data_IF_210250410786
#
_entry.id   IF_210250410786
#
_cell.length_a   1.000
_cell.length_b   1.000
_cell.length_c   1.000
_cell.angle_alpha   90.00
_cell.angle_beta   90.00
_cell.angle_gamma   90.00
#
_symmetry.space_group_name_H-M   'P 1'
#
loop_
_entity.id
_entity.type
_entity.pdbx_description
1 polymer ?
#
# COMPACT_ATOMS: atom_id res chain seq x y z
N UNK A 1 5.90 0.21 3.19
CA UNK A 1 5.43 0.80 1.52
C UNK A 1 4.14 1.02 1.94
N UNK A 2 3.51 2.34 1.33
CA UNK A 2 2.64 2.18 1.67
C UNK A 2 1.35 1.87 0.28
N UNK A 3 0.59 1.63 0.59
CA UNK A 3 -0.35 1.14 -0.42
C UNK A 3 -1.08 2.05 -1.34
N UNK A 4 -1.28 2.42 -2.47
CA UNK A 4 -2.20 3.06 -2.87
C UNK A 4 -3.09 2.65 -4.39
N UNK A 5 -4.01 2.95 -5.30
CA UNK A 5 -3.99 2.73 -6.48
C UNK A 5 -5.52 3.87 -7.23
N UNK A 6 -6.02 3.87 -7.96
CA UNK A 6 -7.49 3.91 -8.19
C UNK A 6 -7.94 3.11 -8.89
N UNK A 7 -9.43 3.34 -8.84
CA UNK A 7 -10.47 2.07 -9.47
C UNK A 7 -11.33 3.31 -10.11
N UNK A 8 -11.10 3.90 -11.18
CA UNK A 8 -11.67 4.68 -12.48
C UNK A 8 -12.51 6.10 -11.41
N UNK A 9 -11.84 6.61 -9.76
CA UNK A 9 -11.91 7.30 -9.53
C UNK A 9 -11.10 8.14 -8.47
N UNK A 10 -11.20 9.00 -7.62
CA UNK A 10 -10.19 9.52 -7.22
C UNK A 10 -9.11 8.42 -6.36
N UNK A 11 -7.53 9.40 -6.67
CA UNK A 11 -6.50 8.47 -6.42
C UNK A 11 -6.58 8.66 -5.07
N UNK A 12 -6.78 6.63 -4.69
CA UNK A 12 -7.01 5.84 -3.57
C UNK A 12 -5.43 6.20 -2.15
N UNK A 13 -4.90 6.69 -1.11
CA UNK A 13 -3.53 6.21 -0.65
C UNK A 13 -4.14 6.31 0.67
N UNK A 14 -3.12 5.43 1.48
CA UNK A 14 -3.07 5.40 3.01
C UNK A 14 -2.89 6.58 3.60
N UNK A 15 -3.56 6.95 4.56
CA UNK A 15 -3.77 8.39 5.42
C UNK A 15 -1.86 8.31 5.91
N UNK A 16 -1.44 9.31 5.86
CA UNK A 16 -0.06 10.50 5.86
C UNK A 16 0.97 9.44 5.00
N UNK A 17 0.64 8.63 3.97
CA UNK A 17 1.57 8.42 3.50
C UNK A 17 2.18 8.89 1.86
N UNK A 18 1.56 10.20 1.76
CA UNK A 18 2.17 11.02 0.69
C UNK A 18 2.68 12.57 1.74
N UNK A 19 3.87 12.56 1.29
CA UNK A 19 4.84 13.64 1.58
C UNK A 19 3.71 15.50 1.48
N UNK A 20 3.83 16.10 2.06
CA UNK A 20 3.26 17.16 2.44
C UNK A 20 3.14 17.94 0.89
N UNK A 21 3.99 17.83 -0.06
CA UNK A 21 4.61 18.99 -1.29
C UNK A 21 3.63 17.78 -2.37
N UNK A 22 3.17 16.65 -2.36
CA UNK A 22 3.02 15.69 -3.45
C UNK A 22 1.72 15.43 -3.50
N UNK A 23 0.57 16.15 -2.30
CA UNK A 23 -0.93 15.99 -2.44
C UNK A 23 -1.45 17.41 -3.41
N UNK A 24 -1.28 18.60 -3.20
CA UNK A 24 -1.03 20.12 -3.86
C UNK A 24 -0.41 19.80 -5.25
N UNK A 25 0.58 18.89 -5.44
CA UNK A 25 1.37 19.05 -6.52
C UNK A 25 -0.16 18.25 -7.82
N UNK A 26 -0.66 17.20 -7.43
CA UNK A 26 -1.59 15.97 -8.00
C UNK A 26 -2.87 16.73 -7.98
N UNK A 27 -3.08 17.71 -6.88
CA UNK A 27 -4.69 18.00 -7.18
C UNK A 27 -4.62 19.24 -8.30
N UNK A 28 -3.19 20.06 -8.30
CA UNK A 28 -3.24 20.83 -9.21
C UNK A 28 -2.72 20.36 -10.49
N UNK A 29 -2.86 18.80 -10.92
CA UNK A 29 -3.29 18.19 -12.00
C UNK A 29 -4.32 17.77 -12.17
N UNK A 30 -5.47 17.94 -11.22
CA UNK A 30 -6.72 17.73 -11.57
C UNK A 30 -6.95 16.16 -10.82
N UNK A 31 -6.17 16.06 -10.36
CA UNK A 31 -6.61 14.33 -9.23
C UNK A 31 -7.04 14.62 -8.21
N UNK A 32 -8.56 14.09 -8.00
CA UNK A 32 -9.04 13.85 -6.96
C UNK A 32 -8.19 12.91 -5.80
N UNK A 33 -7.61 13.39 -4.49
CA UNK A 33 -6.94 12.26 -3.67
C UNK A 33 -8.09 12.24 -2.54
N UNK A 34 -8.06 11.00 -2.18
CA UNK A 34 -9.25 10.37 -1.16
C UNK A 34 -7.57 9.34 -0.43
N UNK A 35 -7.46 10.23 1.14
CA UNK A 35 -7.14 8.95 1.97
C UNK A 35 -7.77 7.65 2.82
N UNK A 36 -7.82 6.74 2.63
CA UNK A 36 -8.59 5.51 3.03
C UNK A 36 -8.07 4.40 3.86
N UNK A 37 -7.91 3.73 4.38
CA UNK A 37 -7.61 2.30 5.16
C UNK A 37 -7.57 1.25 3.86
N UNK A 38 -6.59 0.92 3.78
CA UNK A 38 -6.55 -0.12 2.66
C UNK A 38 -6.22 -1.47 3.95
N UNK A 39 -6.95 -2.38 4.29
CA UNK A 39 -6.82 -3.06 5.11
C UNK A 39 -6.89 -4.79 4.44
N UNK A 40 -6.68 -4.78 3.34
CA UNK A 40 -5.85 -5.94 2.96
C UNK A 40 -4.66 -6.27 3.19
N UNK A 41 -4.19 -7.41 3.93
CA UNK A 41 -3.17 -7.74 3.81
C UNK A 41 -2.26 -8.46 2.94
N UNK A 42 -1.36 -8.26 1.92
CA UNK A 42 -0.44 -9.69 0.83
C UNK A 42 0.82 -10.34 2.30
N UNK A 43 0.30 -11.68 1.81
CA UNK A 43 1.20 -12.68 2.00
C UNK A 43 2.18 -13.25 0.61
N UNK A 44 3.51 -13.21 1.06
CA UNK A 44 4.36 -13.58 -0.17
C UNK A 44 5.16 -14.34 0.17
N UNK A 45 6.01 -15.54 -0.34
CA UNK A 45 6.73 -16.20 -0.51
C UNK A 45 7.55 -15.92 -1.48
N UNK A 46 9.22 -15.65 -1.32
CA UNK A 46 10.19 -15.12 -2.27
C UNK A 46 11.08 -16.74 -2.18
N UNK A 47 11.43 -17.18 -3.82
CA UNK A 47 12.32 -18.53 -3.76
C UNK A 47 13.51 -17.55 -4.61
N UNK A 48 14.54 -17.58 -3.77
CA UNK A 48 15.70 -17.58 -4.39
C UNK A 48 16.82 -18.19 -4.08
N UNK A 49 17.95 -17.93 -3.13
CA UNK A 49 18.57 -18.40 -2.64
C UNK A 49 18.85 -19.74 -1.50
N UNK A 50 17.18 -19.19 -1.00
CA UNK A 50 16.37 -20.10 0.15
C UNK A 50 15.05 -19.35 -0.41
N UNK A 51 14.26 -19.60 0.94
CA UNK A 51 12.66 -19.81 0.82
C UNK A 51 12.39 -18.71 1.65
N UNK A 52 11.96 -17.25 1.75
CA UNK A 52 11.98 -16.35 2.23
C UNK A 52 9.78 -16.17 2.20
N UNK A 53 9.16 -15.81 3.66
CA UNK A 53 8.06 -15.26 3.95
C UNK A 53 7.76 -14.19 4.39
N UNK A 54 6.77 -13.75 3.93
CA UNK A 54 6.70 -12.02 4.10
C UNK A 54 5.01 -11.68 4.21
N UNK A 55 4.83 -11.28 5.45
CA UNK A 55 3.11 -11.24 5.87
C UNK A 55 3.45 -9.61 6.08
N UNK A 56 2.27 -9.29 5.07
CA UNK A 56 1.98 -7.62 5.28
C UNK A 56 1.24 -7.25 6.92
N UNK A 57 1.64 -6.30 7.75
CA UNK A 57 1.26 -6.17 9.12
C UNK A 57 -0.15 -5.42 9.52
N UNK A 58 -1.18 -5.16 7.96
CA UNK A 58 -2.26 -4.59 8.10
C UNK A 58 -3.22 -5.79 7.69
N UNK A 59 -3.11 -6.89 8.09
CA UNK A 59 -3.67 -7.86 8.27
C UNK A 59 -3.19 -8.66 9.36
N UNK A 60 -4.22 -9.66 10.19
CA UNK A 60 -3.64 -10.59 10.96
C UNK A 60 -3.42 -11.79 9.91
N UNK A 61 -1.63 -12.29 10.23
CA UNK A 61 -0.79 -13.18 9.57
C UNK A 61 0.25 -13.56 9.98
N UNK A 62 1.06 -14.59 9.62
CA UNK A 62 2.54 -15.10 10.58
C UNK A 62 3.36 -15.86 9.07
N UNK A 63 4.23 -15.41 8.54
CA UNK A 63 5.47 -16.13 8.11
C UNK A 63 5.95 -17.22 9.20
N UNK A 64 5.70 -18.49 8.32
CA UNK A 64 5.84 -19.53 9.37
C UNK A 64 6.80 -21.12 8.01
N UNK A 65 7.76 -21.63 8.83
CA UNK A 65 8.35 -22.45 7.88
C UNK A 65 9.19 -23.51 8.58
N UNK A 66 9.56 -24.70 8.29
CA UNK A 66 10.28 -25.55 9.09
C UNK A 66 11.73 -25.87 8.78
#
# INVERSE_FOLDING_TARGET
>A
LANFGSRNGPFEIEPGALAAEVAPALQAMGQEIRETDMTSGLNIIVLDQGIFGGTDPRREGEAAGD
#
